data_IF_699357220668
#
_entry.id   IF_699357220668
#
_cell.length_a   1.000
_cell.length_b   1.000
_cell.length_c   1.000
_cell.angle_alpha   90.00
_cell.angle_beta   90.00
_cell.angle_gamma   90.00
#
_symmetry.space_group_name_H-M   'P 1'
#
loop_
_entity.id
_entity.type
_entity.pdbx_description
1 polymer ?
#
# COMPACT_ATOMS: atom_id res chain seq x y z
N UNK A 1 -7.43 11.91 -3.84
CA UNK A 1 -6.70 11.26 -3.85
C UNK A 1 -6.04 11.02 -5.43
N UNK A 2 -5.12 11.51 -6.55
CA UNK A 2 -4.83 11.34 -7.49
C UNK A 2 -4.47 9.63 -7.50
N UNK A 3 -4.64 9.71 -8.99
CA UNK A 3 -4.41 8.30 -9.25
C UNK A 3 -2.43 8.05 -9.29
N UNK A 4 -2.48 6.90 -8.23
CA UNK A 4 -1.21 6.33 -8.03
C UNK A 4 -0.53 7.43 -7.24
N UNK A 5 -1.23 8.09 -6.37
CA UNK A 5 -0.95 8.62 -4.66
C UNK A 5 -0.86 7.57 -3.77
N UNK A 6 0.65 7.38 -2.85
CA UNK A 6 0.82 6.87 -1.97
C UNK A 6 -0.32 6.75 -0.92
N UNK A 7 -0.35 5.10 -0.43
CA UNK A 7 -1.19 5.10 0.82
C UNK A 7 0.02 4.27 2.07
N UNK A 8 -0.31 4.81 2.91
CA UNK A 8 0.24 4.15 4.13
C UNK A 8 -0.40 3.03 4.90
N UNK A 9 -0.36 1.75 4.64
CA UNK A 9 -0.84 0.74 5.23
C UNK A 9 -0.79 0.21 6.68
N UNK A 10 -1.59 0.65 7.33
CA UNK A 10 -0.80 0.27 8.74
C UNK A 10 -1.93 -1.30 9.26
N UNK A 11 -0.90 -2.43 9.64
CA UNK A 11 -1.16 -3.55 9.98
C UNK A 11 -0.33 -4.44 10.66
N UNK A 12 -0.76 -5.57 11.40
CA UNK A 12 0.04 -6.11 12.25
C UNK A 12 1.53 -5.61 12.85
N UNK A 13 1.11 -4.10 13.52
CA UNK A 13 2.39 -3.47 14.30
C UNK A 13 3.25 -3.00 13.36
N UNK A 14 3.22 -2.88 11.98
CA UNK A 14 3.66 -2.72 10.73
C UNK A 14 3.52 -1.16 9.93
N UNK A 15 3.85 -0.32 9.16
CA UNK A 15 3.14 0.25 8.15
C UNK A 15 4.06 -0.10 7.28
N UNK A 16 3.47 0.00 5.87
CA UNK A 16 3.61 -0.29 4.34
C UNK A 16 3.66 0.76 3.58
N UNK A 17 4.02 1.32 2.66
CA UNK A 17 4.09 2.12 1.78
C UNK A 17 3.76 1.19 0.34
N UNK A 18 2.37 1.61 -0.08
CA UNK A 18 1.65 1.50 -1.25
C UNK A 18 1.26 2.42 -2.28
N UNK A 19 0.94 2.06 -3.27
CA UNK A 19 0.35 2.97 -4.37
C UNK A 19 -0.90 2.76 -4.68
N UNK A 20 -1.85 3.93 -4.21
CA UNK A 20 -3.01 3.60 -4.77
C UNK A 20 -3.83 3.89 -6.17
N UNK A 21 -4.71 2.53 -6.83
CA UNK A 21 -4.93 2.56 -7.88
C UNK A 21 -4.03 2.00 -9.12
N UNK A 22 -4.00 0.75 -8.92
CA UNK A 22 -3.76 0.19 -10.27
C UNK A 22 -5.41 -0.39 -10.99
N UNK A 23 -6.40 0.71 -11.65
CA UNK A 23 -7.27 -0.16 -12.02
C UNK A 23 -6.44 -1.17 -12.76
N UNK A 24 -7.30 -2.57 -12.35
CA UNK A 24 -7.50 -3.84 -13.22
C UNK A 24 -8.81 -2.84 -14.30
N UNK A 25 -8.75 -3.60 -15.27
CA UNK A 25 -9.74 -3.21 -16.57
C UNK A 25 -11.14 -3.59 -15.99
N UNK A 26 -10.84 -5.01 -15.36
CA UNK A 26 -12.51 -5.08 -14.36
C UNK A 26 -12.33 -4.21 -12.99
N UNK A 27 -13.60 -5.06 -12.43
CA UNK A 27 -14.06 -4.19 -11.25
C UNK A 27 -13.55 -4.39 -10.06
N UNK A 28 -12.92 -5.76 -10.03
CA UNK A 28 -12.23 -6.77 -8.79
C UNK A 28 -10.58 -6.08 -8.46
N UNK A 29 -11.14 -5.39 -7.32
CA UNK A 29 -9.76 -5.53 -6.57
C UNK A 29 -8.93 -6.77 -6.11
N UNK A 30 -9.36 -8.06 -6.15
CA UNK A 30 -9.26 -9.29 -5.55
C UNK A 30 -7.90 -9.83 -5.38
N UNK A 31 -6.86 -9.45 -6.56
CA UNK A 31 -6.00 -10.37 -6.12
C UNK A 31 -4.64 -9.35 -5.76
N UNK A 32 -4.90 -7.91 -5.96
CA UNK A 32 -3.84 -7.11 -5.32
C UNK A 32 -3.99 -6.70 -3.62
N UNK A 33 -5.43 -7.35 -3.48
CA UNK A 33 -6.02 -6.83 -1.78
C UNK A 33 -5.18 -8.77 -1.24
N UNK A 34 -5.36 -9.34 -1.87
CA UNK A 34 -5.14 -10.59 -1.45
C UNK A 34 -3.08 -10.73 -0.96
N UNK A 35 -2.31 -10.11 -2.13
CA UNK A 35 -1.18 -9.68 -1.39
C UNK A 35 -0.57 -8.74 -0.90
N UNK A 36 -1.75 -7.49 -0.76
CA UNK A 36 -1.93 -6.76 0.43
C UNK A 36 -1.58 -7.74 1.66
N UNK A 37 -2.57 -8.19 1.86
CA UNK A 37 -3.14 -9.10 2.89
C UNK A 37 -2.07 -10.14 3.23
N UNK A 38 -1.81 -11.03 2.92
CA UNK A 38 -0.34 -11.54 2.83
C UNK A 38 1.16 -10.83 3.40
N UNK A 39 1.43 -10.01 2.40
CA UNK A 39 1.59 -8.94 3.45
C UNK A 39 2.01 -8.77 4.78
N UNK A 40 0.64 -7.89 5.34
CA UNK A 40 0.50 -7.74 6.48
C UNK A 40 0.28 -8.81 7.62
N UNK A 41 -0.21 -10.21 7.00
CA UNK A 41 -0.39 -11.30 7.78
C UNK A 41 -0.06 -13.09 7.41
N UNK A 42 1.34 -13.02 6.83
CA UNK A 42 1.91 -14.16 5.94
C UNK A 42 1.96 -15.30 6.28
N UNK A 43 1.43 -15.60 8.09
CA UNK A 43 1.40 -16.83 8.32
C UNK A 43 -0.21 -17.18 8.01
N UNK A 44 -1.35 -16.10 7.75
CA UNK A 44 -2.57 -16.38 8.41
C UNK A 44 -3.43 -17.71 7.03
N UNK A 45 -2.07 -17.55 6.25
CA UNK A 45 -3.08 -18.55 5.16
C UNK A 45 -4.05 -18.00 4.45
N UNK A 46 -3.68 -16.76 3.64
CA UNK A 46 -4.60 -15.77 3.06
C UNK A 46 -4.58 -16.45 1.79
N UNK A 47 -5.62 -16.64 0.99
CA UNK A 47 -6.30 -16.88 -0.15
C UNK A 47 -7.11 -16.21 -0.64
N UNK A 48 -7.91 -16.54 -1.80
CA UNK A 48 -8.90 -16.00 -2.30
C UNK A 48 -10.37 -16.17 -2.09
N UNK A 49 -10.43 -17.31 -1.41
CA UNK A 49 -11.59 -17.93 -0.50
C UNK A 49 -10.88 -18.14 1.17
N UNK A 50 -10.09 -17.36 1.65
CA UNK A 50 -9.81 -17.28 3.24
C UNK A 50 -9.03 -15.62 3.21
N UNK A 51 -9.91 -14.90 3.38
CA UNK A 51 -9.80 -13.33 4.43
C UNK A 51 -9.02 -12.98 5.73
N UNK A 52 -8.90 -11.96 5.95
CA UNK A 52 -8.87 -11.93 7.06
C UNK A 52 -9.71 -10.86 8.18
N UNK A 53 -10.24 -11.37 8.89
CA UNK A 53 -11.68 -10.70 9.50
C UNK A 53 -11.46 -9.47 10.27
N UNK A 54 -10.28 -9.60 11.54
CA UNK A 54 -10.24 -8.79 12.42
C UNK A 54 -10.24 -7.24 11.88
N UNK A 55 -10.73 -6.45 12.22
CA UNK A 55 -10.83 -4.92 11.80
C UNK A 55 -9.02 -4.16 12.83
N UNK A 56 -8.84 -4.35 12.25
CA UNK A 56 -7.35 -3.93 12.41
C UNK A 56 -5.77 -3.38 11.70
N UNK A 57 -6.95 -3.46 10.21
CA UNK A 57 -5.95 -2.56 9.16
C UNK A 57 -6.33 -1.31 8.53
N UNK A 58 -5.46 -0.39 8.84
CA UNK A 58 -5.83 1.18 8.81
C UNK A 58 -5.25 1.52 7.29
N UNK A 59 -6.00 1.94 6.22
CA UNK A 59 -5.29 2.92 5.10
C UNK A 59 -5.35 4.08 5.42
N UNK A 60 -4.17 4.81 4.90
CA UNK A 60 -4.35 6.67 5.20
C UNK A 60 -4.23 7.05 3.91
N UNK A 61 -4.88 7.29 2.52
CA UNK A 61 -4.85 7.83 1.81
C UNK A 61 -4.43 9.40 1.84
N UNK A 62 -3.53 10.01 1.02
CA UNK A 62 -3.22 11.33 0.64
C UNK A 62 -3.70 11.81 -0.13
N UNK A 63 -4.13 13.00 0.11
CA UNK A 63 -5.09 13.78 -1.56
C UNK A 63 -4.48 14.40 -2.15
N UNK A 64 -3.03 15.19 -1.38
CA UNK A 64 -2.23 16.18 -2.28
C UNK A 64 -1.59 15.86 -3.48
N UNK A 65 -1.25 16.40 -4.45
CA UNK A 65 -0.58 16.04 -5.90
C UNK A 65 0.90 15.35 -5.25
N UNK A 66 1.58 15.92 -4.30
CA UNK A 66 2.27 16.07 -3.62
C UNK A 66 3.02 14.43 -2.85
N UNK A 67 1.54 13.10 -3.06
CA UNK A 67 1.33 11.94 -2.55
C UNK A 67 2.04 11.42 -3.71
N UNK A 68 1.96 11.44 -5.17
CA UNK A 68 2.44 11.01 -6.27
C UNK A 68 3.80 10.71 -6.66
N UNK A 69 4.57 9.82 -6.29
CA UNK A 69 6.02 9.39 -6.63
C UNK A 69 6.15 9.70 -7.72
N UNK A 70 5.35 9.75 -8.95
CA UNK A 70 5.86 9.45 -10.54
C UNK A 70 7.19 8.56 -10.70
N UNK A 71 8.02 9.32 -11.48
CA UNK A 71 9.07 8.74 -11.92
C UNK A 71 10.27 8.05 -10.81
N UNK A 72 10.16 8.68 -9.54
CA UNK A 72 11.11 8.75 -8.48
C UNK A 72 10.94 7.36 -8.03
N UNK A 73 9.84 6.30 -8.36
CA UNK A 73 9.50 5.36 -7.74
C UNK A 73 10.16 4.33 -8.71
N UNK A 74 10.74 3.17 -8.09
CA UNK A 74 11.18 2.18 -8.89
C UNK A 74 10.24 1.04 -9.52
N UNK A 75 9.52 1.51 -10.54
CA UNK A 75 8.30 0.94 -10.92
C UNK A 75 8.94 -0.84 -12.04
N UNK A 76 10.63 -1.03 -11.94
CA UNK A 76 10.31 -2.36 -12.20
C UNK A 76 11.55 -3.25 -11.09
N UNK A 77 11.09 -2.31 -9.89
CA UNK A 77 11.31 -3.36 -8.77
C UNK A 77 11.08 -4.69 -9.13
N UNK A 78 11.95 -5.93 -8.32
CA UNK A 78 12.07 -7.40 -8.48
C UNK A 78 11.12 -7.80 -7.51
N UNK A 79 10.72 -7.12 -6.09
CA UNK A 79 10.66 -7.55 -4.57
C UNK A 79 9.68 -6.30 -4.28
N UNK A 80 9.03 -6.79 -3.26
CA UNK A 80 8.07 -5.99 -2.25
C UNK A 80 9.24 -4.57 -1.72
N UNK A 81 10.25 -5.79 -0.93
CA UNK A 81 10.95 -4.62 -0.44
C UNK A 81 11.76 -3.40 -0.77
N UNK A 82 12.20 -3.53 -2.08
CA UNK A 82 12.92 -2.60 -3.45
C UNK A 82 11.53 -2.36 -3.99
N UNK A 83 11.09 -2.59 -3.91
CA UNK A 83 9.93 -1.51 -4.33
C UNK A 83 9.14 -0.15 -3.13
N UNK A 84 9.38 -0.42 -2.10
CA UNK A 84 8.88 0.16 -1.00
C UNK A 84 9.94 0.88 -0.75
N UNK A 85 11.10 0.37 -0.88
CA UNK A 85 12.33 1.05 -0.33
C UNK A 85 12.35 2.40 -1.16
N UNK A 86 11.47 1.99 -2.25
CA UNK A 86 12.10 3.29 -3.70
C UNK A 86 10.86 4.65 -3.06
N UNK A 87 9.94 4.48 -2.52
CA UNK A 87 8.77 5.64 -2.16
C UNK A 87 8.89 5.98 -0.60
N UNK A 88 9.51 5.08 0.02
CA UNK A 88 9.49 5.10 1.59
C UNK A 88 9.65 6.69 1.92
N UNK A 89 10.92 7.48 1.52
CA UNK A 89 11.26 8.49 1.65
C UNK A 89 10.16 9.88 1.59
N UNK A 90 9.43 9.40 0.78
CA UNK A 90 8.21 10.55 0.31
C UNK A 90 6.52 9.88 1.37
N UNK A 91 6.55 8.25 1.93
CA UNK A 91 5.48 7.71 2.42
C UNK A 91 5.73 8.56 3.78
N UNK A 92 7.27 8.54 4.44
CA UNK A 92 7.63 8.97 5.82
C UNK A 92 7.22 10.83 6.07
N UNK A 93 8.04 11.44 4.86
CA UNK A 93 7.21 12.63 4.90
C UNK A 93 6.07 13.29 4.67
N UNK A 94 4.92 12.47 3.99
CA UNK A 94 3.47 12.28 3.89
C UNK A 94 3.03 11.80 5.77
N UNK A 95 3.66 10.90 6.29
CA UNK A 95 3.33 10.77 7.71
C UNK A 95 3.34 11.76 8.63
N UNK A 96 4.73 12.03 8.38
CA UNK A 96 5.14 13.22 9.09
C UNK A 96 4.62 14.22 9.25
N UNK A 97 3.42 14.49 7.87
CA UNK A 97 2.44 16.50 8.00
C UNK A 97 1.45 15.95 8.92
N UNK A 98 1.27 14.65 9.33
CA UNK A 98 -0.23 14.31 9.61
C UNK A 98 -0.65 14.94 11.38
N UNK A 99 -1.18 15.67 11.37
CA UNK A 99 -1.72 16.42 12.51
C UNK A 99 -1.80 14.99 13.97
N UNK A 100 -0.89 16.22 15.13
CA UNK A 100 -0.98 15.36 16.06
C UNK A 100 -2.32 15.03 17.07
#
# INVERSE_FOLDING_TARGET
>A
MEPLSIVAVVCNNQVFYGVWGDTNGFTSTGESSISLAQLCFPNDGLTGDNGHDQKDVLYLGFTGSGAVPGASANWSAGSTEEFENSIKDLGDSLVAGLPA
#
